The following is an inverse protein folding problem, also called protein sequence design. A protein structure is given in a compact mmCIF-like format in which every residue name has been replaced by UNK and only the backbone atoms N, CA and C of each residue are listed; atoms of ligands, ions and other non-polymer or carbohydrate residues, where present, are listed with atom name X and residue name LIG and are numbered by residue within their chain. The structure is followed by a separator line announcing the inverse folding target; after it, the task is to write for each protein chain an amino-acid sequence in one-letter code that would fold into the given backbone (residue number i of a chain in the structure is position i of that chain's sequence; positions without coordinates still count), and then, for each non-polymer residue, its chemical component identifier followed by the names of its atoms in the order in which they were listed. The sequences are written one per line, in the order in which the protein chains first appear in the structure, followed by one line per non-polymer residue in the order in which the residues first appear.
data_IF_981516433692
#
_entry.id   IF_981516433692
#
_cell.length_a   1.000
_cell.length_b   1.000
_cell.length_c   1.000
_cell.angle_alpha   90.00
_cell.angle_beta   90.00
_cell.angle_gamma   90.00
#
_symmetry.space_group_name_H-M   'P 1'
#
loop_
_entity.id
_entity.type
_entity.pdbx_description
1 polymer ?
#
# COMPACT_ATOMS: atom_id res chain seq x y z
N UNK A 1 13.25 18.57 -4.45
CA UNK A 1 12.40 19.53 -5.08
C UNK A 1 12.18 20.69 -3.94
N UNK A 2 12.79 21.13 -3.14
CA UNK A 2 12.86 22.81 -2.09
C UNK A 2 11.75 22.56 -2.03
N UNK A 3 10.82 22.09 -1.49
CA UNK A 3 9.23 21.94 -1.29
C UNK A 3 9.55 21.80 0.87
N UNK A 4 8.28 22.37 1.49
CA UNK A 4 7.91 21.79 2.44
C UNK A 4 7.58 20.45 2.82
N UNK A 5 7.38 19.60 4.01
CA UNK A 5 6.23 18.47 3.69
C UNK A 5 4.95 18.81 3.63
N UNK A 6 4.32 20.34 4.29
CA UNK A 6 3.09 20.05 4.13
C UNK A 6 3.03 20.26 2.73
N UNK A 7 3.33 21.23 2.15
CA UNK A 7 3.23 21.44 0.53
C UNK A 7 3.00 20.04 0.09
N UNK A 8 4.27 18.78 0.66
CA UNK A 8 4.25 17.63 -0.24
C UNK A 8 2.62 16.88 0.03
N UNK A 9 2.40 17.22 1.15
CA UNK A 9 1.10 15.85 1.71
C UNK A 9 -0.24 16.59 0.61
N UNK A 10 -0.13 17.80 0.16
CA UNK A 10 -1.17 18.91 -0.32
C UNK A 10 -0.49 18.43 -1.88
N UNK A 11 0.31 18.12 -2.79
CA UNK A 11 0.84 17.91 -3.49
C UNK A 11 0.33 16.32 -3.86
N UNK A 12 0.40 15.48 -2.64
CA UNK A 12 -0.06 14.25 -2.83
C UNK A 12 -1.20 14.20 -2.84
N UNK A 13 -2.53 14.45 -1.98
CA UNK A 13 -3.33 14.55 -1.81
C UNK A 13 -4.20 15.26 -2.96
N UNK A 14 -4.11 15.97 -3.82
CA UNK A 14 -3.99 16.28 -4.74
C UNK A 14 -3.79 15.57 -6.32
N UNK A 15 -2.78 15.11 -6.59
CA UNK A 15 -2.38 14.49 -7.64
C UNK A 15 -3.03 12.95 -7.23
N UNK A 16 -3.50 12.48 -6.18
CA UNK A 16 -4.10 10.86 -5.46
C UNK A 16 -5.56 11.38 -6.11
N UNK A 17 -6.65 12.40 -5.84
CA UNK A 17 -7.67 13.05 -6.06
C UNK A 17 -7.80 12.85 -7.93
N UNK A 18 -6.77 13.52 -8.39
CA UNK A 18 -6.77 13.63 -9.79
C UNK A 18 -6.36 12.85 -10.64
N UNK A 19 -5.84 11.47 -10.13
CA UNK A 19 -5.24 10.35 -10.30
C UNK A 19 -7.30 9.17 -10.36
N UNK A 20 -7.45 9.19 -9.36
CA UNK A 20 -8.89 8.27 -8.58
C UNK A 20 -10.04 9.25 -10.02
N UNK A 21 -10.02 10.70 -10.20
CA UNK A 21 -10.96 10.80 -10.76
C UNK A 21 -10.56 10.78 -12.55
N UNK A 22 -9.67 10.94 -13.03
CA UNK A 22 -8.98 10.07 -14.45
C UNK A 22 -9.48 8.65 -14.24
N UNK A 23 -9.47 7.86 -13.11
CA UNK A 23 -9.62 6.26 -13.77
C UNK A 23 -11.23 6.53 -13.74
N UNK A 24 -12.06 7.23 -13.04
CA UNK A 24 -13.55 7.15 -12.82
C UNK A 24 -13.85 7.71 -14.50
N UNK A 25 -13.77 8.48 -14.89
CA UNK A 25 -13.59 8.84 -16.07
C UNK A 25 -13.50 8.24 -17.12
N UNK A 26 -12.13 7.66 -17.24
CA UNK A 26 -11.26 6.90 -18.45
C UNK A 26 -12.66 5.61 -18.05
N UNK A 27 -13.03 4.97 -16.81
CA UNK A 27 -13.82 3.44 -16.75
C UNK A 27 -15.31 3.54 -17.80
N UNK A 28 -15.67 4.86 -17.79
CA UNK A 28 -17.20 5.00 -18.63
C UNK A 28 -16.58 5.36 -20.26
N UNK A 29 -15.68 5.97 -20.36
CA UNK A 29 -15.20 6.36 -22.28
C UNK A 29 -14.87 4.85 -22.71
N UNK A 30 -15.10 4.48 -24.04
CA UNK A 30 -15.10 3.46 -24.57
C UNK A 30 -13.20 3.13 -24.86
N UNK A 31 -12.88 4.82 -25.52
CA UNK A 31 -11.54 4.49 -25.93
C UNK A 31 -9.96 4.63 -24.66
N UNK A 32 -10.52 5.22 -23.84
CA UNK A 32 -9.77 5.28 -22.66
C UNK A 32 -9.70 3.47 -21.39
N UNK A 33 -10.95 3.23 -21.89
CA UNK A 33 -11.43 2.50 -20.55
C UNK A 33 -10.48 1.30 -20.17
N UNK A 34 -9.59 1.00 -20.93
CA UNK A 34 -8.04 0.25 -20.66
C UNK A 34 -7.22 0.82 -19.70
N UNK A 35 -7.54 2.17 -19.52
CA UNK A 35 -6.35 2.62 -18.64
C UNK A 35 -6.93 2.76 -17.44
N UNK A 36 -7.84 2.63 -17.14
CA UNK A 36 -8.97 2.74 -15.81
C UNK A 36 -7.99 1.98 -14.44
N UNK A 37 -7.78 0.54 -14.86
CA UNK A 37 -6.95 0.09 -13.54
C UNK A 37 -5.90 0.33 -14.07
N UNK A 38 -4.79 1.06 -14.61
CA UNK A 38 -3.26 1.75 -14.77
C UNK A 38 -3.58 3.00 -13.78
N UNK A 39 -4.66 3.65 -13.93
CA UNK A 39 -4.84 4.75 -13.82
C UNK A 39 -5.31 4.83 -11.75
N UNK A 40 -6.21 3.75 -11.48
CA UNK A 40 -5.95 3.53 -10.14
C UNK A 40 -5.21 2.49 -9.26
N UNK A 41 -4.36 1.76 -9.89
CA UNK A 41 -2.99 1.30 -9.53
C UNK A 41 -2.07 2.66 -8.99
N UNK A 42 -2.12 3.48 -9.97
CA UNK A 42 -1.08 4.95 -9.90
C UNK A 42 -1.70 5.81 -8.65
N UNK A 43 -2.90 5.66 -8.24
CA UNK A 43 -3.34 6.69 -7.71
C UNK A 43 -2.90 5.98 -6.15
N UNK A 44 -3.71 4.66 -6.10
CA UNK A 44 -3.17 3.73 -4.90
C UNK A 44 -1.47 4.16 -4.28
N UNK A 45 -0.83 4.18 -5.27
CA UNK A 45 0.57 4.28 -5.08
C UNK A 45 1.15 6.11 -5.12
N UNK A 46 0.61 6.60 -5.47
CA UNK A 46 0.94 8.05 -5.47
C UNK A 46 0.74 8.44 -3.77
N UNK A 47 -0.53 8.12 -3.48
CA UNK A 47 -1.10 7.96 -1.67
C UNK A 47 -0.27 7.51 -0.84
N UNK A 48 0.08 6.35 -0.96
CA UNK A 48 0.79 5.76 0.21
C UNK A 48 2.38 5.99 -0.45
N UNK A 49 2.77 6.25 -1.67
CA UNK A 49 4.43 6.83 -1.66
C UNK A 49 5.14 5.53 -1.82
N UNK A 50 4.74 4.84 -2.71
CA UNK A 50 4.80 3.21 -2.70
C UNK A 50 4.83 2.68 -4.40
N UNK A 51 5.78 1.55 -4.29
CA UNK A 51 5.94 1.10 -5.59
C UNK A 51 4.83 0.15 -5.96
N UNK A 52 4.80 -0.56 -7.22
CA UNK A 52 3.87 -1.51 -7.31
C UNK A 52 3.65 -2.54 -6.57
N UNK A 53 5.05 -2.85 -6.34
CA UNK A 53 5.37 -4.40 -5.90
C UNK A 53 4.83 -4.48 -4.34
N UNK A 54 4.78 -2.94 -3.78
CA UNK A 54 4.55 -2.99 -2.48
C UNK A 54 2.83 -2.64 -2.12
N UNK A 55 1.84 -2.70 -3.07
CA UNK A 55 0.71 -2.71 -3.37
C UNK A 55 -0.03 -4.04 -2.49
N UNK A 56 0.05 -5.59 -2.49
CA UNK A 56 -0.18 -6.54 -1.65
C UNK A 56 -0.14 -5.76 -0.05
N UNK A 57 1.20 -5.68 0.22
CA UNK A 57 1.45 -5.47 1.71
C UNK A 57 0.92 -4.13 2.11
N UNK A 58 0.90 -2.98 1.13
CA UNK A 58 0.17 -1.83 1.53
C UNK A 58 -1.73 -1.98 2.37
N UNK A 59 -2.26 -2.58 2.04
CA UNK A 59 -3.70 -2.82 2.41
C UNK A 59 -3.79 -3.09 3.95
N UNK A 60 -2.97 -3.80 4.46
CA UNK A 60 -3.00 -3.96 5.82
C UNK A 60 -2.36 -2.55 7.01
N UNK A 61 -3.38 -2.55 7.38
CA UNK A 61 -3.47 -1.83 8.95
C UNK A 61 -2.47 -1.48 9.55
N UNK A 62 -1.79 -0.12 9.71
CA UNK A 62 -0.27 -0.20 10.48
C UNK A 62 0.88 -0.48 9.56
N UNK A 63 0.80 -0.67 8.36
CA UNK A 63 2.36 -1.30 7.65
C UNK A 63 1.69 -0.37 6.36
N UNK A 64 2.73 1.04 6.52
CA UNK A 64 2.64 1.87 5.83
C UNK A 64 4.17 1.93 4.87
N UNK A 65 4.21 2.61 3.81
CA UNK A 65 5.32 2.82 2.93
C UNK A 65 6.80 2.03 3.44
N UNK A 66 7.44 2.36 4.92
CA UNK A 66 8.60 2.07 5.45
C UNK A 66 8.47 0.26 5.77
N UNK A 67 7.50 0.23 6.51
CA UNK A 67 7.08 -1.24 7.13
C UNK A 67 6.88 -2.00 5.65
N UNK A 68 6.30 -1.85 4.39
CA UNK A 68 6.08 -2.34 3.27
C UNK A 68 7.05 -2.54 2.80
N UNK A 69 8.50 -1.40 2.79
CA UNK A 69 9.45 -1.87 1.63
C UNK A 69 9.99 -2.88 2.94
N UNK A 70 10.04 -3.14 4.26
CA UNK A 70 10.97 -3.99 5.37
C UNK A 70 10.38 -5.06 5.33
N UNK A 71 9.21 -5.35 4.83
CA UNK A 71 8.86 -6.87 4.63
C UNK A 71 9.55 -7.63 3.49
N UNK A 72 9.04 -6.69 2.17
CA UNK A 72 9.39 -6.86 0.91
C UNK A 72 11.28 -7.37 0.76
N UNK A 73 11.69 -6.58 1.38
CA UNK A 73 13.09 -6.96 1.78
C UNK A 73 13.46 -8.35 2.35
N UNK A 74 11.94 -8.11 3.42
CA UNK A 74 12.37 -9.47 3.63
C UNK A 74 11.91 -10.78 3.08
N UNK A 75 11.85 -10.76 2.18
CA UNK A 75 11.13 -12.01 0.97
C UNK A 75 9.94 -11.67 1.55
N UNK A 76 8.79 -11.08 1.99
CA UNK A 76 7.55 -11.07 2.20
C UNK A 76 7.09 -10.28 1.50
N UNK A 77 6.16 -10.81 0.50
CA UNK A 77 5.67 -9.79 -0.58
C UNK A 77 4.34 -9.99 -1.08
N UNK A 78 3.54 -10.38 -0.22
CA UNK A 78 2.31 -10.86 -0.31
C UNK A 78 1.40 -11.64 1.28
N UNK A 79 -0.04 -10.85 1.05
CA UNK A 79 -0.77 -11.74 2.28
C UNK A 79 -0.08 -13.16 3.12
N UNK A 80 0.01 -13.88 1.64
CA UNK A 80 0.03 -15.63 2.14
C UNK A 80 1.36 -15.55 2.29
N UNK A 81 2.29 -14.83 2.03
CA UNK A 81 3.39 -14.76 2.69
C UNK A 81 3.93 -14.18 4.39
N UNK A 82 2.93 -13.66 4.64
CA UNK A 82 2.40 -13.32 5.74
C UNK A 82 2.09 -13.95 6.72
N UNK A 83 0.50 -14.89 6.13
CA UNK A 83 0.10 -16.04 7.00
C UNK A 83 1.14 -17.23 6.75
N UNK A 84 1.93 -17.47 6.12
CA UNK A 84 3.08 -18.61 6.30
C UNK A 84 4.22 -18.87 7.32
N UNK A 85 4.30 -16.64 7.36
CA UNK A 85 5.75 -16.74 8.26
C UNK A 85 5.22 -16.95 9.61
N UNK A 86 6.31 -17.06 10.49
CA UNK A 86 7.02 -17.55 11.61
C UNK A 86 6.32 -15.94 12.55
N UNK A 87 5.56 -15.46 13.28
CA UNK A 87 5.11 -14.38 13.87
C UNK A 87 6.99 -13.75 14.76
N UNK A 88 7.64 -14.75 15.09
CA UNK A 88 9.25 -14.71 15.48
C UNK A 88 10.15 -13.60 14.65
N UNK A 89 9.42 -14.08 13.39
CA UNK A 89 10.44 -13.93 12.38
C UNK A 89 9.91 -11.98 11.94
N UNK A 90 8.66 -11.89 12.16
CA UNK A 90 8.09 -10.58 11.91
C UNK A 90 8.65 -9.51 13.05
N UNK A 91 9.10 -10.14 14.58
CA UNK A 91 9.25 -9.46 15.79
C UNK A 91 10.86 -9.40 15.84
N UNK A 92 11.33 -9.68 14.95
CA UNK A 92 12.78 -9.16 14.73
C UNK A 92 13.36 -8.21 13.47
N UNK A 93 12.08 -8.14 12.70
CA UNK A 93 11.96 -6.74 12.00
C UNK A 93 12.11 -5.62 12.21
N UNK A 94 12.89 -4.63 11.93
CA UNK A 94 13.33 -3.13 12.78
C UNK A 94 11.52 -2.58 12.22
N UNK A 95 10.90 -2.00 13.60
CA UNK A 95 9.90 -1.46 13.83
C UNK A 95 8.58 -2.19 13.59
N UNK A 96 8.87 -3.50 14.06
CA UNK A 96 7.67 -4.39 14.09
C UNK A 96 7.72 -5.14 15.71
N UNK A 97 6.99 -4.03 16.09
CA UNK A 97 6.24 -4.45 18.16
C UNK A 97 5.69 -5.51 17.97
N UNK A 98 4.93 -5.77 18.94
CA UNK A 98 4.47 -7.60 19.35
C UNK A 98 3.12 -6.62 19.49
N UNK A 99 2.70 -5.60 19.61
CA UNK A 99 0.82 -5.18 19.38
C UNK A 99 0.95 -5.15 18.30
N UNK A 100 1.83 -4.69 17.45
CA UNK A 100 2.19 -4.32 15.64
C UNK A 100 1.73 -5.85 15.18
N UNK A 101 2.36 -6.66 15.67
CA UNK A 101 2.48 -8.00 14.70
C UNK A 101 0.97 -8.83 15.35
N UNK A 102 0.92 -8.73 16.28
CA UNK A 102 -0.46 -8.96 16.64
C UNK A 102 -1.81 -8.57 15.68
N UNK A 103 -1.83 -7.00 15.89
CA UNK A 103 -2.87 -6.44 14.52
C UNK A 103 -2.41 -7.20 13.60
N UNK A 104 -1.04 -7.25 12.75
CA UNK A 104 -1.36 -7.71 11.05
C UNK A 104 -1.87 -9.07 11.21
N UNK A 105 -2.12 -9.93 12.20
CA UNK A 105 -2.43 -11.66 12.01
C UNK A 105 -3.92 -11.67 12.66
N UNK A 106 -4.47 -10.52 13.59
CA UNK A 106 -5.67 -10.32 13.88
C UNK A 106 -6.42 -10.00 12.59
N UNK A 107 -5.64 -9.05 11.52
CA UNK A 107 -6.56 -8.16 10.52
C UNK A 107 -6.34 -9.30 9.59
N UNK A 108 -5.38 -10.44 9.29
CA UNK A 108 -5.14 -11.48 8.35
C UNK A 108 -6.26 -12.47 8.48
N UNK A 109 -6.60 -12.81 9.65
CA UNK A 109 -7.28 -13.92 9.78
C UNK A 109 -8.64 -13.41 9.75
N UNK A 110 -9.43 -11.64 9.69
CA UNK A 110 -10.64 -11.87 9.60
C UNK A 110 -10.77 -11.42 7.88
N UNK A 111 -9.39 -12.00 7.32
CA UNK A 111 -9.99 -11.93 5.38
C UNK A 111 -10.27 -12.84 5.40
N UNK A 112 -10.33 -13.72 6.42
CA UNK A 112 -11.12 -15.58 6.06
C UNK A 112 -12.49 -15.27 6.10
N UNK A 113 -13.38 -14.24 6.57
CA UNK A 113 -14.89 -14.42 6.38
C UNK A 113 -14.82 -13.25 5.48
#
# INVERSE_FOLDING_TARGET
YKIMPGDLRVIVETATWISHALSAVSSVMPDTRHHSKVLERIAIRIENGVKEELLPLIRIRGVGRVRARILYNAGIKSIDDLRRTDPKRLLSLRGFGEALVRQIYEEIASYEK
#
